data_IF_263453569680
#
_entry.id   IF_263453569680
#
_cell.length_a   1.000
_cell.length_b   1.000
_cell.length_c   1.000
_cell.angle_alpha   90.00
_cell.angle_beta   90.00
_cell.angle_gamma   90.00
#
_symmetry.space_group_name_H-M   'P 1'
#
loop_
_entity.id
_entity.type
_entity.pdbx_description
1 polymer ?
#
# COMPACT_ATOMS: atom_id res chain seq x y z
N UNK A 1 2.60 -3.59 -4.54
CA UNK A 1 1.82 -1.94 -4.09
C UNK A 1 2.76 -1.40 -3.99
N UNK A 2 4.24 -1.41 -3.08
CA UNK A 2 4.96 -0.49 -3.27
C UNK A 2 5.76 0.02 -4.29
N UNK A 3 5.40 -1.05 -5.54
CA UNK A 3 5.89 -0.30 -6.88
C UNK A 3 5.04 0.40 -7.36
N UNK A 4 3.77 0.48 -7.38
CA UNK A 4 2.62 0.92 -8.08
C UNK A 4 2.81 2.39 -7.30
N UNK A 5 2.95 2.62 -5.93
CA UNK A 5 3.05 3.86 -5.59
C UNK A 5 4.25 4.56 -5.91
N UNK A 6 5.25 4.26 -6.11
CA UNK A 6 6.23 4.95 -6.31
C UNK A 6 6.06 5.34 -8.37
N UNK A 7 5.36 4.36 -8.92
CA UNK A 7 5.37 4.70 -10.28
C UNK A 7 4.39 6.01 -10.39
N UNK A 8 3.51 5.96 -9.38
CA UNK A 8 2.31 6.52 -9.40
C UNK A 8 2.44 8.06 -9.30
N UNK A 9 3.62 8.29 -8.05
CA UNK A 9 4.23 9.69 -7.66
C UNK A 9 5.87 10.08 -8.82
N UNK A 10 6.31 8.77 -10.03
CA UNK A 10 6.72 9.47 -10.43
C UNK A 10 6.41 9.10 -11.81
N UNK A 11 5.31 9.68 -12.65
CA UNK A 11 4.96 9.22 -13.63
C UNK A 11 6.02 10.15 -14.74
N UNK A 12 6.60 11.18 -14.50
CA UNK A 12 7.54 12.13 -15.07
C UNK A 12 8.59 12.35 -14.09
N UNK A 13 10.20 12.73 -14.39
CA UNK A 13 10.99 13.34 -14.23
C UNK A 13 10.63 14.61 -12.87
N UNK A 14 10.12 15.48 -13.45
CA UNK A 14 9.27 16.29 -12.73
C UNK A 14 8.74 16.00 -11.77
N UNK A 15 7.71 15.31 -12.21
CA UNK A 15 6.85 14.45 -10.73
C UNK A 15 8.07 13.80 -9.58
N UNK A 16 8.55 13.02 -9.87
CA UNK A 16 9.48 12.06 -9.08
C UNK A 16 9.96 13.69 -8.25
N UNK A 17 10.84 14.60 -8.68
CA UNK A 17 11.36 15.48 -8.52
C UNK A 17 10.67 16.66 -7.24
N UNK A 18 9.26 16.51 -7.73
CA UNK A 18 8.48 17.22 -6.60
C UNK A 18 7.65 16.58 -5.46
N UNK A 19 7.27 15.19 -5.77
CA UNK A 19 6.66 15.03 -4.47
C UNK A 19 7.49 14.01 -4.12
N UNK A 20 8.53 13.07 -4.48
CA UNK A 20 9.47 12.30 -3.78
C UNK A 20 9.89 13.19 -2.37
N UNK A 21 10.79 14.02 -2.84
CA UNK A 21 11.22 14.97 -1.41
C UNK A 21 10.68 15.21 -0.62
N UNK A 22 9.07 15.38 -0.53
CA UNK A 22 7.57 15.62 0.44
C UNK A 22 7.32 14.47 1.04
N UNK A 23 7.75 13.06 0.66
CA UNK A 23 7.32 12.06 1.05
C UNK A 23 7.90 11.76 2.94
N UNK A 24 7.29 11.93 3.86
CA UNK A 24 7.86 11.17 5.43
C UNK A 24 8.31 9.80 5.24
N UNK A 25 8.32 9.58 6.70
CA UNK A 25 9.20 8.71 6.65
C UNK A 25 8.60 7.22 6.87
N UNK A 26 7.30 7.64 6.56
CA UNK A 26 5.52 6.58 6.29
C UNK A 26 5.63 6.14 5.17
N UNK A 27 6.32 6.95 4.09
CA UNK A 27 6.13 6.46 2.88
C UNK A 27 7.35 5.94 2.18
N UNK A 28 8.07 6.41 2.81
CA UNK A 28 9.94 6.14 2.93
C UNK A 28 9.82 4.62 3.07
N UNK A 29 8.93 4.15 4.42
CA UNK A 29 9.19 2.79 5.11
C UNK A 29 8.53 1.94 4.00
N UNK A 30 7.46 2.39 3.88
CA UNK A 30 6.27 1.58 2.73
C UNK A 30 6.68 1.17 1.39
N UNK A 31 7.55 2.11 0.98
CA UNK A 31 8.27 2.21 -0.60
C UNK A 31 9.38 1.54 -0.62
N UNK A 32 10.37 1.49 0.24
CA UNK A 32 11.58 0.26 0.48
C UNK A 32 11.69 -0.43 -0.35
N UNK A 33 10.87 -1.70 -0.35
CA UNK A 33 10.68 -2.46 -1.47
C UNK A 33 10.89 -2.31 -2.88
N UNK A 34 10.50 -0.86 -3.24
CA UNK A 34 10.64 -0.39 -4.34
C UNK A 34 11.82 -0.82 -5.26
N UNK A 35 12.91 -0.29 -4.19
CA UNK A 35 14.57 -0.25 -4.74
C UNK A 35 14.62 -1.76 -5.25
N UNK A 36 13.96 -2.87 -4.86
CA UNK A 36 14.99 -4.18 -5.40
C UNK A 36 14.87 -4.43 -6.43
N UNK A 37 15.57 -5.37 -6.57
CA UNK A 37 16.44 -6.03 -7.66
C UNK A 37 14.73 -6.54 -9.08
N UNK A 38 14.77 -5.90 -9.45
CA UNK A 38 13.66 -6.15 -10.71
C UNK A 38 13.81 -7.19 -10.91
N UNK A 39 14.19 -8.00 -11.29
CA UNK A 39 14.44 -9.51 -11.94
C UNK A 39 14.22 -10.83 -10.94
N UNK A 40 14.82 -10.26 -10.11
CA UNK A 40 14.03 -11.60 -8.88
C UNK A 40 12.45 -10.64 -8.50
N UNK A 41 12.18 -9.79 -8.42
CA UNK A 41 10.74 -9.37 -8.36
C UNK A 41 10.03 -9.70 -9.96
N UNK A 42 10.52 -9.82 -10.90
CA UNK A 42 9.48 -9.98 -12.16
C UNK A 42 9.26 -12.03 -11.76
N UNK A 43 10.17 -12.41 -11.36
CA UNK A 43 9.84 -14.00 -11.53
C UNK A 43 8.95 -14.62 -9.77
N UNK A 44 9.40 -13.67 -8.71
CA UNK A 44 8.58 -13.92 -8.22
C UNK A 44 7.03 -13.73 -8.18
N UNK A 45 6.30 -12.58 -8.76
CA UNK A 45 5.36 -12.27 -8.94
C UNK A 45 4.27 -12.85 -10.28
N UNK A 46 5.22 -13.29 -11.30
CA UNK A 46 5.32 -14.13 -12.55
C UNK A 46 4.78 -15.78 -11.48
N UNK A 47 5.60 -15.82 -10.82
CA UNK A 47 5.13 -17.58 -10.35
C UNK A 47 3.45 -17.21 -9.76
N UNK A 48 3.52 -16.38 -8.53
CA UNK A 48 2.22 -16.25 -8.05
C UNK A 48 1.52 -15.48 -8.69
N UNK A 49 1.22 -15.36 -10.03
CA UNK A 49 0.23 -14.60 -10.87
C UNK A 49 -1.03 -14.31 -10.50
N UNK A 50 -1.59 -15.61 -10.16
CA UNK A 50 -2.94 -15.23 -10.21
C UNK A 50 -3.58 -14.82 -8.44
N UNK A 51 -2.68 -15.24 -8.09
CA UNK A 51 -2.60 -14.53 -6.51
C UNK A 51 -2.69 -13.26 -6.69
N UNK A 52 -1.46 -12.87 -6.99
CA UNK A 52 -1.01 -11.64 -7.15
C UNK A 52 -2.03 -10.74 -7.99
N UNK A 53 -3.16 -11.03 -9.16
CA UNK A 53 -4.06 -10.43 -9.82
C UNK A 53 -5.31 -10.66 -8.47
N UNK A 54 -5.51 -11.62 -7.81
CA UNK A 54 -6.69 -11.70 -7.01
C UNK A 54 -6.50 -10.37 -6.04
N UNK A 55 -5.11 -10.64 -5.17
CA UNK A 55 -5.16 -9.68 -4.38
C UNK A 55 -4.79 -7.90 -4.65
N UNK A 56 -4.34 -7.85 -5.92
CA UNK A 56 -4.50 -6.58 -6.35
C UNK A 56 -5.89 -6.07 -7.00
N UNK A 57 -6.46 -6.92 -7.15
CA UNK A 57 -8.14 -6.35 -7.70
C UNK A 57 -8.93 -5.94 -6.49
N UNK A 58 -8.51 -6.72 -5.41
CA UNK A 58 -9.80 -6.26 -3.87
C UNK A 58 -8.71 -5.46 -3.40
N UNK A 59 -7.43 -5.36 -3.91
CA UNK A 59 -6.73 -3.60 -2.82
C UNK A 59 -7.44 -2.72 -3.64
N UNK A 60 -7.52 -3.21 -4.88
CA UNK A 60 -8.19 -1.78 -6.14
C UNK A 60 -9.92 -1.29 -5.65
N UNK A 61 -10.51 -2.21 -5.48
CA UNK A 61 -12.01 -2.25 -4.81
C UNK A 61 -11.72 -1.47 -3.21
N UNK A 62 -11.15 -1.41 -2.65
CA UNK A 62 -10.91 -0.87 -1.11
C UNK A 62 -10.15 0.69 -1.38
N UNK A 63 -9.06 1.29 -2.22
CA UNK A 63 -8.69 2.09 -2.83
C UNK A 63 -9.99 2.90 -2.92
N UNK A 64 -10.72 2.13 -4.14
CA UNK A 64 -11.77 2.96 -5.00
C UNK A 64 -12.92 3.45 -4.06
N UNK A 65 -13.42 2.34 -2.73
CA UNK A 65 -14.21 2.94 -1.57
C UNK A 65 -13.59 4.23 -1.05
N UNK A 66 -12.15 3.94 -0.62
CA UNK A 66 -11.80 5.40 0.10
C UNK A 66 -11.99 6.61 -0.82
N UNK A 67 -11.65 6.40 -1.89
CA UNK A 67 -11.37 7.47 -2.71
C UNK A 67 -13.03 8.22 -3.02
N UNK A 68 -13.99 7.32 -3.19
CA UNK A 68 -15.08 8.14 -3.64
C UNK A 68 -16.30 8.71 -2.28
N UNK A 69 -15.43 7.62 -1.13
CA UNK A 69 -15.83 8.57 0.29
C UNK A 69 -15.38 10.00 0.21
N UNK A 70 -14.32 10.16 -0.11
CA UNK A 70 -13.69 11.87 0.07
C UNK A 70 -13.91 12.56 -1.41
N UNK A 71 -14.29 11.33 -2.33
CA UNK A 71 -15.10 12.86 -3.44
C UNK A 71 -16.00 13.13 -2.76
N UNK A 72 -16.86 12.83 -2.67
CA UNK A 72 -18.41 12.66 -2.50
C UNK A 72 -18.33 13.46 -1.02
N UNK A 73 -17.22 14.00 -0.33
CA UNK A 73 -17.00 14.15 1.25
C UNK A 73 -18.25 13.34 1.95
N UNK A 74 -18.07 12.29 2.37
CA UNK A 74 -18.95 11.25 3.11
C UNK A 74 -18.51 10.96 4.45
N UNK A 75 -18.13 11.61 5.09
CA UNK A 75 -17.34 11.57 6.08
C UNK A 75 -17.73 10.92 7.08
N UNK A 76 -18.85 10.35 7.40
CA UNK A 76 -19.19 8.99 8.03
C UNK A 76 -18.66 7.75 7.52
N UNK A 77 -19.03 7.70 6.34
CA UNK A 77 -18.72 6.70 5.41
C UNK A 77 -17.16 6.28 5.55
N UNK A 78 -16.10 7.60 5.42
CA UNK A 78 -14.99 7.58 5.69
C UNK A 78 -14.23 7.34 6.78
N UNK A 79 -15.23 7.82 7.80
CA UNK A 79 -14.77 7.60 9.50
C UNK A 79 -14.94 5.86 9.81
N UNK A 80 -15.87 5.42 8.86
CA UNK A 80 -16.42 3.88 9.43
C UNK A 80 -15.18 3.33 8.71
N UNK A 81 -14.92 3.20 7.55
CA UNK A 81 -14.19 2.59 6.68
C UNK A 81 -12.52 2.77 7.72
N UNK A 82 -12.41 3.93 8.07
CA UNK A 82 -10.70 4.22 8.92
C UNK A 82 -11.04 3.11 10.04
N UNK A 83 -12.12 3.56 10.43
CA UNK A 83 -11.79 2.99 11.83
C UNK A 83 -12.00 1.23 11.87
N UNK A 84 -12.64 0.58 10.68
CA UNK A 84 -12.56 -0.97 10.19
C UNK A 84 -11.49 -1.19 10.32
N UNK A 85 -10.76 -0.44 9.78
CA UNK A 85 -9.04 -1.08 9.56
C UNK A 85 -8.43 -0.64 10.42
N UNK A 86 -8.50 0.67 11.53
CA UNK A 86 -8.43 0.41 12.83
C UNK A 86 -8.22 -0.88 13.73
N UNK A 87 -9.68 -1.59 13.49
CA UNK A 87 -10.01 -2.04 14.62
C UNK A 87 -9.19 -3.43 14.33
N UNK A 88 -8.97 -4.05 12.71
CA UNK A 88 -8.61 -4.92 12.59
C UNK A 88 -6.97 -4.67 12.72
N UNK A 89 -6.22 -3.81 12.30
CA UNK A 89 -4.82 -3.87 12.57
C UNK A 89 -4.46 -3.63 14.61
N UNK A 90 -5.20 -2.98 15.09
CA UNK A 90 -5.19 -3.13 16.63
C UNK A 90 -5.49 -4.32 16.91
N UNK A 91 -5.82 -5.71 16.61
CA UNK A 91 -6.50 -6.47 17.31
C UNK A 91 -5.41 -7.71 16.08
N UNK A 92 -4.64 -7.08 15.87
CA UNK A 92 -3.43 -8.03 15.14
C UNK A 92 -2.38 -8.42 15.88
N UNK A 93 -1.99 -9.22 16.60
CA UNK A 93 -0.76 -9.29 17.04
C UNK A 93 -0.01 -10.40 15.97
N UNK A 94 1.07 -9.97 15.99
CA UNK A 94 2.32 -10.76 14.89
C UNK A 94 2.75 -11.73 16.30
N UNK A 95 2.84 -12.65 16.47
CA UNK A 95 3.71 -13.20 17.26
C UNK A 95 3.96 -14.25 16.72
N UNK A 96 3.60 -12.96 16.67
CA UNK A 96 3.98 -13.24 16.45
C UNK A 96 4.78 -13.17 16.21
N UNK A 97 4.79 -12.62 15.80
CA UNK A 97 5.73 -12.85 16.12
C UNK A 97 5.92 -13.06 16.72
N UNK A 98 5.50 -12.68 16.89
CA UNK A 98 5.83 -12.72 17.21
C UNK A 98 6.17 -13.12 17.77
N UNK A 99 6.50 -12.82 16.88
CA UNK A 99 7.07 -12.57 17.05
C UNK A 99 8.02 -12.22 17.35
N UNK A 100 7.64 -11.84 17.32
CA UNK A 100 8.40 -11.62 17.14
C UNK A 100 8.84 -11.54 17.26
N UNK A 101 8.75 -11.36 17.38
CA UNK A 101 9.41 -10.86 17.88
C UNK A 101 9.94 -10.62 17.63
N UNK A 102 9.67 -10.43 17.91
CA UNK A 102 10.18 -10.32 17.55
C UNK A 102 10.59 -9.86 17.70
N UNK A 103 10.67 -9.63 17.40
CA UNK A 103 10.38 -9.30 17.29
C UNK A 103 10.75 -9.33 16.89
#
# INVERSE_FOLDING_TARGET
>A
LAFAAVNALSQTPADAATYLPMAGPGFRDFSRIAASDPDVWRDILSANRQEVIHHTQRFRTALDALTSAIERNDLDLLRALIAHASQIRSGWTLQAGDHADGD
#
